data_IF_605148652645
#
_entry.id   IF_605148652645
#
_cell.length_a   1.000
_cell.length_b   1.000
_cell.length_c   1.000
_cell.angle_alpha   90.00
_cell.angle_beta   90.00
_cell.angle_gamma   90.00
#
_symmetry.space_group_name_H-M   'P 1'
#
loop_
_entity.id
_entity.type
_entity.pdbx_description
1 polymer ?
#
# COMPACT_ATOMS: atom_id res chain seq x y z
N UNK A 1 35.80 3.26 -29.55
CA UNK A 1 35.47 2.65 -28.06
C UNK A 1 35.90 1.54 -28.18
N UNK A 2 36.11 0.70 -27.39
CA UNK A 2 36.55 -0.72 -27.69
C UNK A 2 35.20 -1.66 -27.30
N UNK A 3 35.19 -2.52 -28.25
CA UNK A 3 34.22 -3.51 -27.48
C UNK A 3 33.66 -3.89 -26.85
N UNK A 4 34.71 -4.17 -26.13
CA UNK A 4 35.05 -5.16 -24.72
C UNK A 4 34.50 -4.21 -23.47
N UNK A 5 34.90 -2.62 -23.90
CA UNK A 5 34.79 -1.88 -22.62
C UNK A 5 33.09 -1.05 -23.11
N UNK A 6 32.83 -1.46 -24.05
CA UNK A 6 31.19 -1.40 -24.27
C UNK A 6 30.14 -2.19 -23.39
N UNK A 7 30.71 -3.74 -23.48
CA UNK A 7 30.30 -4.96 -23.34
C UNK A 7 30.24 -4.50 -21.61
N UNK A 8 31.23 -4.22 -21.40
CA UNK A 8 31.69 -4.31 -19.83
C UNK A 8 30.99 -3.16 -19.14
N UNK A 9 30.48 -2.00 -19.75
CA UNK A 9 29.89 -0.84 -19.07
C UNK A 9 28.55 -1.24 -19.23
N UNK A 10 28.09 -2.33 -20.38
CA UNK A 10 26.51 -2.40 -20.50
C UNK A 10 26.15 -3.71 -19.17
N UNK A 11 27.48 -4.70 -18.47
CA UNK A 11 27.04 -5.25 -17.50
C UNK A 11 27.31 -4.67 -16.01
N UNK A 12 27.98 -3.33 -16.05
CA UNK A 12 27.77 -2.98 -14.62
C UNK A 12 26.96 -2.33 -14.60
N UNK A 13 25.87 -1.31 -15.36
CA UNK A 13 25.36 -0.71 -15.27
C UNK A 13 23.75 -1.39 -15.17
N UNK A 14 23.76 -2.63 -16.04
CA UNK A 14 22.78 -3.79 -15.44
C UNK A 14 22.79 -4.32 -14.52
N UNK A 15 23.53 -4.29 -13.71
CA UNK A 15 23.78 -4.94 -11.98
C UNK A 15 23.83 -3.55 -11.42
N UNK A 16 23.89 -2.68 -11.58
CA UNK A 16 23.96 -1.39 -10.70
C UNK A 16 21.93 -1.18 -10.32
N UNK A 17 21.25 -1.46 -11.49
CA UNK A 17 19.72 -0.95 -11.74
C UNK A 17 18.91 -1.81 -11.09
N UNK A 18 19.62 -3.38 -10.77
CA UNK A 18 18.86 -4.19 -10.25
C UNK A 18 19.05 -4.57 -8.74
N UNK A 19 19.64 -3.11 -7.89
CA UNK A 19 19.77 -3.22 -6.39
C UNK A 19 17.86 -2.68 -6.14
N UNK A 20 17.17 -3.59 -5.43
CA UNK A 20 15.89 -2.97 -4.69
C UNK A 20 16.02 -1.63 -4.42
N UNK A 21 15.09 -0.86 -4.47
CA UNK A 21 15.15 0.58 -3.94
C UNK A 21 14.34 -0.04 -2.32
N UNK A 22 15.12 0.08 -1.48
CA UNK A 22 14.22 -0.20 -0.28
C UNK A 22 13.91 1.05 0.08
N UNK A 23 12.55 1.21 -0.07
CA UNK A 23 12.22 2.43 0.42
C UNK A 23 12.18 2.46 2.02
N UNK A 24 12.66 3.57 2.71
CA UNK A 24 12.55 3.29 3.99
C UNK A 24 11.38 2.89 5.26
N UNK A 25 10.38 2.72 4.42
CA UNK A 25 9.57 2.25 5.41
C UNK A 25 8.42 1.18 4.65
N UNK A 26 8.14 0.43 5.32
CA UNK A 26 6.72 -0.45 4.60
C UNK A 26 5.60 0.06 4.50
N UNK A 27 4.49 0.03 3.67
CA UNK A 27 3.14 0.45 4.32
C UNK A 27 2.60 0.21 5.04
N UNK A 28 2.08 1.14 5.93
CA UNK A 28 1.27 1.13 7.51
C UNK A 28 0.60 -0.49 7.48
N UNK A 29 0.43 -0.61 8.57
CA UNK A 29 -0.27 -2.25 8.98
C UNK A 29 -1.22 -1.94 8.38
N UNK A 30 -2.41 -2.74 7.98
CA UNK A 30 -3.99 -2.44 7.68
C UNK A 30 -4.44 -2.04 9.36
N UNK A 31 -4.93 -0.86 9.85
CA UNK A 31 -6.22 -0.94 10.78
C UNK A 31 -6.79 -1.64 10.67
N UNK A 32 -7.30 -2.82 12.01
CA UNK A 32 -8.34 -3.27 12.17
C UNK A 32 -9.65 -2.25 12.19
N UNK A 33 -10.58 -2.62 11.93
CA UNK A 33 -12.22 -2.48 12.17
C UNK A 33 -12.61 -2.05 13.56
N UNK A 34 -13.09 -1.24 14.30
CA UNK A 34 -13.28 -0.62 15.66
C UNK A 34 -15.18 -1.16 15.63
N UNK A 35 -15.33 -2.01 16.64
CA UNK A 35 -17.06 -2.06 16.57
C UNK A 35 -17.35 -1.41 17.99
N UNK A 36 -17.92 -0.67 18.16
CA UNK A 36 -19.46 0.11 19.14
C UNK A 36 -20.57 -0.05 19.36
N UNK A 37 -21.31 -0.20 20.26
CA UNK A 37 -22.52 -0.38 19.97
C UNK A 37 -23.77 -1.32 18.70
N UNK A 38 -22.81 -2.63 18.62
CA UNK A 38 -23.31 -3.04 17.10
C UNK A 38 -22.73 -2.44 16.09
N UNK A 39 -21.99 -1.27 15.75
CA UNK A 39 -21.67 -1.11 14.32
C UNK A 39 -20.19 -1.24 13.99
N UNK A 40 -19.50 -1.98 13.32
CA UNK A 40 -18.50 -1.79 12.83
C UNK A 40 -17.59 -0.73 12.36
N UNK A 41 -16.91 -0.22 12.68
CA UNK A 41 -16.51 1.28 11.73
C UNK A 41 -14.88 0.67 11.13
N UNK A 42 -14.78 0.94 9.97
CA UNK A 42 -13.63 0.49 9.05
C UNK A 42 -12.94 1.33 8.07
N UNK A 43 -11.78 1.23 7.67
CA UNK A 43 -11.20 2.35 6.89
C UNK A 43 -10.59 1.49 5.82
N UNK A 44 -10.86 1.21 4.41
CA UNK A 44 -10.76 1.15 3.13
C UNK A 44 -9.42 1.15 2.40
N UNK A 45 -8.58 0.31 2.18
CA UNK A 45 -6.92 0.81 1.85
C UNK A 45 -7.25 1.26 0.31
N UNK A 46 -8.12 1.06 0.11
CA UNK A 46 -8.52 1.87 -1.40
C UNK A 46 -8.28 3.50 -1.46
N UNK A 47 -9.08 3.73 -0.56
CA UNK A 47 -9.54 5.18 -0.18
C UNK A 47 -8.82 6.04 0.71
N UNK A 48 -7.60 6.83 0.94
CA UNK A 48 -7.35 7.54 1.64
C UNK A 48 -8.02 8.79 2.53
N UNK A 49 -8.60 8.60 3.66
CA UNK A 49 -9.47 9.91 4.37
C UNK A 49 -11.13 9.11 4.04
N UNK A 50 -11.10 8.08 3.73
CA UNK A 50 -12.60 7.73 3.93
C UNK A 50 -12.76 6.32 5.15
N UNK A 51 -13.77 6.57 5.84
CA UNK A 51 -14.77 5.62 6.52
C UNK A 51 -15.72 5.30 6.77
N UNK A 52 -16.24 3.98 6.62
CA UNK A 52 -17.20 3.13 6.36
C UNK A 52 -17.78 2.99 7.94
N UNK A 53 -19.27 2.80 8.31
CA UNK A 53 -19.73 2.43 9.39
C UNK A 53 -20.78 1.43 8.63
N UNK A 54 -20.80 -0.07 9.35
CA UNK A 54 -21.78 -0.95 8.84
C UNK A 54 -22.44 -1.79 10.24
N UNK A 55 -23.61 -2.24 10.16
CA UNK A 55 -23.41 -3.06 10.93
C UNK A 55 -23.03 -4.36 11.29
N UNK A 56 -22.66 -4.68 12.65
CA UNK A 56 -21.67 -5.57 12.62
C UNK A 56 -22.29 -7.21 12.73
N UNK A 57 -23.61 -7.21 12.08
CA UNK A 57 -24.14 -8.74 12.05
C UNK A 57 -24.85 -8.49 10.69
N UNK A 58 -24.94 -7.80 9.89
CA UNK A 58 -25.40 -8.11 8.64
C UNK A 58 -23.82 -7.13 7.53
N UNK A 59 -23.34 -6.54 8.11
CA UNK A 59 -22.00 -5.92 7.19
C UNK A 59 -22.99 -5.08 6.37
N UNK A 60 -24.23 -4.59 6.73
CA UNK A 60 -24.97 -3.50 5.56
C UNK A 60 -24.60 -2.36 6.25
N UNK A 61 -24.23 -1.53 5.42
CA UNK A 61 -23.74 -0.19 5.29
C UNK A 61 -24.74 0.83 5.89
N UNK A 62 -24.22 1.18 7.01
CA UNK A 62 -25.01 2.81 8.00
C UNK A 62 -24.66 3.30 6.82
N UNK A 63 -23.87 4.31 6.55
CA UNK A 63 -23.34 5.95 6.34
C UNK A 63 -21.77 5.35 6.02
N UNK A 64 -21.06 6.26 5.20
CA UNK A 64 -19.84 6.70 4.87
C UNK A 64 -19.13 8.13 4.72
N UNK A 65 -18.20 8.44 5.74
CA UNK A 65 -17.81 9.83 5.24
C UNK A 65 -16.21 9.75 4.42
N UNK A 66 -16.59 11.32 4.32
CA UNK A 66 -14.86 11.16 3.48
C UNK A 66 -14.37 13.10 3.77
N UNK A 67 -13.09 13.23 4.07
CA UNK A 67 -12.63 14.50 4.18
C UNK A 67 -12.10 15.20 3.22
#
# INVERSE_FOLDING_TARGET
MNMKLMMMVLVVAAVCLAVPAFAKRSAPEQVKPVEKDGIEYSAPADRMGFVVATWALTKQEIWRAWR
#
